data_IF_069039286441
#
_entry.id   IF_069039286441
#
_cell.length_a   1.000
_cell.length_b   1.000
_cell.length_c   1.000
_cell.angle_alpha   90.00
_cell.angle_beta   90.00
_cell.angle_gamma   90.00
#
_symmetry.space_group_name_H-M   'P 1'
#
loop_
_entity.id
_entity.type
_entity.pdbx_description
1 polymer ?
#
# COMPACT_ATOMS: atom_id res chain seq x y z
N UNK A 1 10.67 6.35 -10.32
CA UNK A 1 9.47 5.33 -10.09
C UNK A 1 8.35 5.96 -9.89
N UNK A 2 7.23 6.36 -10.65
CA UNK A 2 6.13 7.62 -9.95
C UNK A 2 5.04 6.35 -9.30
N UNK A 3 4.56 6.57 -8.20
CA UNK A 3 3.95 6.28 -7.25
C UNK A 3 2.47 6.29 -7.41
N UNK A 4 1.98 7.08 -8.13
CA UNK A 4 0.51 7.31 -8.84
C UNK A 4 0.45 7.41 -9.70
N UNK A 5 0.43 5.78 -10.03
CA UNK A 5 -0.29 5.56 -11.78
C UNK A 5 -1.62 5.94 -11.34
N UNK A 6 -2.32 6.60 -11.75
CA UNK A 6 -4.11 6.53 -11.54
C UNK A 6 -5.02 5.71 -11.73
N UNK A 7 -4.53 4.56 -12.17
CA UNK A 7 -5.20 3.69 -12.97
C UNK A 7 -5.73 2.45 -11.24
N UNK A 8 -5.49 2.44 -10.51
CA UNK A 8 -6.07 1.95 -9.11
C UNK A 8 -6.51 2.74 -8.12
N UNK A 9 -8.04 3.22 -8.29
CA UNK A 9 -8.34 3.93 -6.34
C UNK A 9 -7.63 2.75 -5.46
N UNK A 10 -7.02 3.41 -4.45
CA UNK A 10 -6.78 3.04 -3.40
C UNK A 10 -5.97 3.62 -2.36
N UNK A 11 -5.58 2.93 -0.92
CA UNK A 11 -4.67 3.92 -0.44
C UNK A 11 -3.31 3.20 0.05
N UNK A 12 -2.59 3.58 1.12
CA UNK A 12 -1.11 2.91 1.40
C UNK A 12 -1.94 2.97 2.57
N UNK A 13 -0.73 1.70 3.29
CA UNK A 13 -1.27 0.95 4.49
C UNK A 13 0.84 1.27 5.30
N UNK A 14 0.58 2.29 5.98
CA UNK A 14 1.36 2.67 6.97
C UNK A 14 1.80 1.59 8.46
N UNK A 15 2.49 0.75 8.63
CA UNK A 15 3.05 -0.05 9.72
C UNK A 15 3.84 0.28 10.52
N UNK A 16 4.71 0.94 11.34
CA UNK A 16 5.70 1.26 11.67
C UNK A 16 5.67 0.77 13.24
N UNK A 17 7.21 -0.33 13.65
CA UNK A 17 7.52 -0.31 14.76
C UNK A 17 8.86 0.27 15.20
N UNK A 18 9.84 -0.17 16.16
CA UNK A 18 10.55 1.07 16.53
C UNK A 18 11.73 0.37 15.57
N UNK A 19 11.75 -0.60 14.90
CA UNK A 19 13.35 -1.33 14.41
C UNK A 19 12.22 -1.22 12.83
N UNK A 20 11.02 -1.21 12.29
CA UNK A 20 10.83 -1.20 11.04
C UNK A 20 9.63 -0.29 10.13
N UNK A 21 9.26 -0.40 8.82
CA UNK A 21 8.33 0.04 8.53
C UNK A 21 8.07 -0.73 7.32
N UNK A 22 6.49 -0.93 7.39
CA UNK A 22 5.92 -1.78 6.42
C UNK A 22 5.17 -0.53 5.68
N UNK A 23 5.20 -0.70 4.06
CA UNK A 23 4.24 -0.16 3.37
C UNK A 23 3.40 -0.93 2.22
N UNK A 24 2.18 -1.53 2.99
CA UNK A 24 1.33 -1.95 1.73
C UNK A 24 0.76 -1.20 0.97
N UNK A 25 0.46 -1.36 -0.69
CA UNK A 25 0.12 -0.37 -1.33
C UNK A 25 -1.34 -1.45 -1.57
N UNK A 26 -2.14 -1.04 -1.39
CA UNK A 26 -3.57 -1.53 -1.14
C UNK A 26 -4.42 -0.89 -2.43
N UNK A 27 -4.53 -1.61 -3.45
CA UNK A 27 -6.04 -1.21 -4.96
C UNK A 27 -7.12 -1.60 -4.13
N UNK A 28 -8.40 -1.24 -4.25
CA UNK A 28 -9.62 -1.90 -4.46
C UNK A 28 -10.57 -1.62 -5.43
N UNK A 29 -11.07 -2.94 -5.46
CA UNK A 29 -12.01 -2.73 -7.24
C UNK A 29 -12.82 -1.66 -7.40
N UNK A 30 -13.01 -1.16 -9.04
CA UNK A 30 -13.50 0.12 -9.18
C UNK A 30 -15.02 0.28 -8.40
N UNK A 31 -15.12 1.77 -7.88
CA UNK A 31 -16.95 1.90 -7.17
C UNK A 31 -17.91 1.14 -7.18
N UNK A 32 -17.80 0.91 -9.00
CA UNK A 32 -19.07 0.71 -9.83
C UNK A 32 -19.44 -1.08 -8.98
N UNK A 33 -18.83 -1.38 -8.73
CA UNK A 33 -19.23 -2.83 -8.21
C UNK A 33 -19.67 -3.07 -6.68
N UNK A 34 -20.39 -3.70 -6.07
CA UNK A 34 -21.16 -3.25 -4.18
C UNK A 34 -20.07 -4.08 -3.55
N UNK A 35 -19.32 -5.04 -4.26
CA UNK A 35 -18.66 -5.83 -3.62
C UNK A 35 -16.88 -5.31 -4.01
N UNK A 36 -16.60 -5.01 -3.15
CA UNK A 36 -15.32 -4.04 -3.10
C UNK A 36 -14.65 -4.87 -2.56
N UNK A 37 -13.71 -5.71 -3.69
CA UNK A 37 -12.50 -6.45 -3.27
C UNK A 37 -11.28 -5.37 -2.78
N UNK A 38 -10.40 -5.87 -1.90
CA UNK A 38 -8.68 -5.32 -1.26
C UNK A 38 -8.30 -5.98 -1.74
N UNK A 39 -7.31 -5.38 -2.54
CA UNK A 39 -6.08 -6.37 -2.99
C UNK A 39 -4.62 -5.67 -3.04
N UNK A 40 -3.76 -6.68 -2.12
CA UNK A 40 -2.27 -5.70 -2.12
C UNK A 40 -1.72 -5.95 -3.23
N UNK A 41 -0.88 -5.09 -4.08
CA UNK A 41 -0.55 -4.75 -5.43
C UNK A 41 0.90 -5.16 -5.09
N UNK A 42 1.46 -4.67 -3.47
CA UNK A 42 2.72 -4.03 -3.53
C UNK A 42 2.91 -4.52 -1.78
N UNK A 43 4.13 -4.78 -1.55
CA UNK A 43 4.71 -4.47 -0.24
C UNK A 43 5.63 -4.16 -0.34
N UNK A 44 6.42 -2.92 0.41
CA UNK A 44 7.79 -2.64 0.52
C UNK A 44 8.03 -2.85 1.97
N UNK A 45 9.44 -2.94 2.63
CA UNK A 45 9.73 -3.05 3.79
C UNK A 45 11.26 -2.84 3.72
N UNK A 46 10.93 -1.97 5.15
CA UNK A 46 12.33 -1.09 5.21
C UNK A 46 12.90 -1.16 7.08
N UNK A 47 13.43 -1.51 7.32
CA UNK A 47 14.39 -1.61 8.38
C UNK A 47 15.09 -0.30 8.83
N UNK A 48 15.29 0.11 10.07
CA UNK A 48 15.49 0.95 10.88
C UNK A 48 16.86 1.38 10.33
N UNK A 49 17.77 2.31 9.87
CA UNK A 49 18.75 2.62 9.80
C UNK A 49 19.41 3.36 11.10
N UNK A 50 20.09 2.27 11.96
CA UNK A 50 20.58 2.87 12.75
C UNK A 50 22.55 3.32 12.62
N UNK A 51 22.49 4.48 11.59
CA UNK A 51 23.72 4.61 11.22
C UNK A 51 24.34 6.15 12.33
#
# INVERSE_FOLDING_TARGET
MLWTSGSHNGYLRLVLTRTQATADFIGVSTVRERQYTVERLRRDMMERNTA
#
